data_IF_921354625973
#
_entry.id   IF_921354625973
#
_cell.length_a   1.000
_cell.length_b   1.000
_cell.length_c   1.000
_cell.angle_alpha   90.00
_cell.angle_beta   90.00
_cell.angle_gamma   90.00
#
_symmetry.space_group_name_H-M   'P 1'
#
loop_
_entity.id
_entity.type
_entity.pdbx_description
1 polymer ?
#
# COMPACT_ATOMS: atom_id res chain seq x y z
N UNK A 1 -7.69 13.08 8.79
CA UNK A 1 -6.77 12.22 9.63
C UNK A 1 -5.63 13.64 9.40
N UNK A 2 -5.06 12.70 8.33
CA UNK A 2 -3.72 14.37 7.85
C UNK A 2 -3.43 15.66 8.75
N UNK A 3 -4.23 16.63 8.34
CA UNK A 3 -4.58 17.82 8.89
C UNK A 3 -4.74 17.56 9.90
N UNK A 4 -4.82 16.87 11.14
CA UNK A 4 -5.11 16.77 12.30
C UNK A 4 -3.47 16.05 13.25
N UNK A 5 -2.55 15.55 12.28
CA UNK A 5 -1.70 14.83 12.73
C UNK A 5 -0.88 16.14 12.36
N UNK A 6 -0.95 16.58 11.99
CA UNK A 6 -0.01 18.12 11.42
C UNK A 6 0.07 19.35 12.51
N UNK A 7 -1.02 19.24 13.25
CA UNK A 7 -0.83 20.08 14.35
C UNK A 7 -0.06 19.92 15.51
N UNK A 8 0.57 18.68 15.68
CA UNK A 8 1.46 18.22 16.19
C UNK A 8 2.70 17.74 15.49
N UNK A 9 2.85 17.18 14.46
CA UNK A 9 3.95 17.04 13.88
C UNK A 9 4.27 17.28 12.65
N UNK A 10 5.63 17.71 12.04
CA UNK A 10 6.10 18.61 11.19
C UNK A 10 5.49 18.40 9.60
N UNK A 11 5.96 16.93 9.74
CA UNK A 11 6.06 15.70 8.63
C UNK A 11 5.06 14.96 8.84
N UNK A 12 3.92 14.26 7.80
CA UNK A 12 3.14 13.39 8.05
C UNK A 12 3.35 12.49 6.49
N UNK A 13 3.71 11.14 6.50
CA UNK A 13 4.57 10.52 5.43
C UNK A 13 2.63 9.82 5.41
N UNK A 14 1.95 9.96 3.88
CA UNK A 14 0.62 9.01 3.57
C UNK A 14 1.30 7.75 2.77
N UNK A 15 1.50 6.89 2.92
CA UNK A 15 1.60 5.64 2.43
C UNK A 15 0.26 4.65 1.87
N UNK A 16 -0.09 4.42 0.96
CA UNK A 16 -1.19 3.86 0.36
C UNK A 16 -1.12 2.64 -0.33
N UNK A 17 -1.53 1.97 -0.23
CA UNK A 17 -1.40 0.07 -0.65
C UNK A 17 -2.44 -0.37 -1.18
N UNK A 18 -3.87 0.42 -1.44
CA UNK A 18 -4.83 0.57 -2.17
C UNK A 18 -4.23 -0.34 -3.70
N UNK A 19 -5.04 -1.09 -4.21
CA UNK A 19 -5.14 -1.47 -5.90
C UNK A 19 -5.48 -0.17 -6.40
N UNK A 20 -5.35 1.09 -6.11
CA UNK A 20 -6.10 2.16 -6.86
C UNK A 20 -5.11 3.69 -6.47
N UNK A 21 -4.97 4.12 -7.52
CA UNK A 21 -3.27 5.42 -7.31
C UNK A 21 -4.63 6.03 -6.40
N UNK A 22 -3.80 6.63 -4.94
CA UNK A 22 -4.45 7.36 -4.31
C UNK A 22 -4.36 9.25 -4.68
N UNK A 23 -5.06 9.50 -5.55
CA UNK A 23 -5.06 10.75 -6.28
C UNK A 23 -5.62 11.70 -5.69
N UNK A 24 -7.21 11.51 -4.75
CA UNK A 24 -7.55 12.29 -3.74
C UNK A 24 -6.47 13.36 -2.94
N UNK A 25 -5.70 12.18 -2.12
CA UNK A 25 -5.09 12.47 -0.78
C UNK A 25 -3.61 12.90 -1.44
N UNK A 26 -2.92 12.63 -2.90
CA UNK A 26 -2.25 13.65 -3.92
C UNK A 26 -2.60 15.03 -3.94
N UNK A 27 -3.41 15.27 -4.40
CA UNK A 27 -4.01 16.43 -5.06
C UNK A 27 -3.89 17.21 -3.95
N UNK A 28 -4.59 16.99 -3.13
CA UNK A 28 -4.83 17.50 -1.68
C UNK A 28 -3.47 18.01 -1.14
N UNK A 29 -2.57 17.65 -1.11
CA UNK A 29 -0.85 17.63 -0.72
C UNK A 29 0.00 18.33 -1.97
N UNK A 30 -0.43 18.02 -3.34
CA UNK A 30 0.49 18.35 -4.03
C UNK A 30 1.80 19.68 -4.61
N UNK A 31 0.40 20.50 -3.78
CA UNK A 31 1.47 21.87 -3.52
C UNK A 31 2.40 21.97 -2.27
N UNK A 32 3.03 20.89 -1.21
CA UNK A 32 3.48 20.96 0.21
C UNK A 32 4.37 20.06 0.28
N UNK A 33 5.44 20.47 0.76
CA UNK A 33 6.32 19.43 0.97
C UNK A 33 6.48 18.98 2.94
N UNK A 34 5.33 19.62 3.15
CA UNK A 34 4.88 18.86 4.33
C UNK A 34 3.90 17.63 4.59
N UNK A 35 3.90 16.85 4.02
CA UNK A 35 2.82 15.81 3.29
C UNK A 35 3.53 15.22 2.30
N UNK A 36 4.31 13.77 2.63
CA UNK A 36 4.64 13.31 1.10
C UNK A 36 4.07 12.32 1.27
N UNK A 37 2.98 11.60 -0.10
CA UNK A 37 2.10 10.70 -0.51
C UNK A 37 3.41 9.51 -1.02
N UNK A 38 3.10 8.44 -0.88
CA UNK A 38 2.98 7.25 -1.40
C UNK A 38 2.61 6.45 -1.89
N UNK A 39 2.03 5.92 -3.19
CA UNK A 39 0.90 4.96 -3.52
C UNK A 39 1.77 4.28 -4.49
N UNK A 40 1.81 2.43 -4.06
CA UNK A 40 1.52 1.44 -4.88
C UNK A 40 0.34 0.84 -5.60
N UNK A 41 0.14 1.08 -7.07
CA UNK A 41 -0.98 1.02 -7.51
C UNK A 41 -1.03 0.46 -8.91
N UNK A 42 -2.14 -0.17 -9.11
CA UNK A 42 -2.20 -0.95 -10.90
C UNK A 42 -2.27 0.65 -11.42
N UNK A 43 -1.47 0.52 -12.26
CA UNK A 43 -1.10 1.95 -13.86
C UNK A 43 -1.81 0.87 -15.06
N UNK A 44 -2.58 1.15 -15.40
CA UNK A 44 -2.82 0.60 -17.35
C UNK A 44 -3.63 1.69 -18.16
N UNK A 45 -3.92 1.31 -19.67
CA UNK A 45 -4.59 2.60 -19.70
C UNK A 45 -6.21 2.22 -19.45
N UNK A 46 -6.99 3.15 -19.26
CA UNK A 46 -8.66 2.81 -18.53
C UNK A 46 -8.52 2.34 -17.32
N UNK A 47 -7.49 2.15 -16.56
CA UNK A 47 -8.14 1.61 -14.82
C UNK A 47 -8.01 2.82 -14.05
N UNK A 48 -9.05 2.85 -13.35
CA UNK A 48 -9.23 3.70 -12.46
C UNK A 48 -8.13 4.13 -11.32
N UNK A 49 -7.87 5.72 -11.02
CA UNK A 49 -8.40 6.71 -11.34
C UNK A 49 -7.84 7.20 -12.52
N UNK A 50 -6.67 6.91 -13.10
CA UNK A 50 -6.38 7.28 -14.56
C UNK A 50 -5.00 8.14 -14.66
N UNK A 51 -4.47 8.20 -13.53
CA UNK A 51 -3.26 9.28 -12.76
C UNK A 51 -2.22 8.06 -11.96
N UNK A 52 -1.45 8.67 -10.82
CA UNK A 52 -0.56 8.08 -11.03
C UNK A 52 0.83 8.08 -11.65
N UNK A 53 1.38 8.11 -12.96
CA UNK A 53 2.75 7.76 -13.42
C UNK A 53 3.49 7.92 -12.66
N UNK A 54 4.74 7.28 -12.58
CA UNK A 54 5.78 7.53 -12.11
C UNK A 54 6.72 8.64 -11.92
N UNK A 55 5.82 9.62 -13.09
CA UNK A 55 6.64 11.13 -13.84
C UNK A 55 5.53 11.87 -13.10
N UNK A 56 4.77 11.40 -12.25
CA UNK A 56 3.72 12.52 -11.52
C UNK A 56 4.22 12.47 -10.37
N UNK A 57 4.84 13.81 -10.02
CA UNK A 57 6.02 13.98 -8.89
C UNK A 57 5.29 15.39 -7.84
N UNK A 58 4.17 15.71 -8.53
CA UNK A 58 3.49 16.89 -7.35
C UNK A 58 4.05 18.28 -7.92
N UNK A 59 3.63 19.39 -7.43
CA UNK A 59 4.02 20.62 -8.17
C UNK A 59 4.30 21.90 -6.92
N UNK A 60 4.88 22.73 -7.91
CA UNK A 60 5.59 23.64 -6.64
C UNK A 60 6.72 23.08 -5.60
N UNK A 61 6.06 23.70 -4.72
CA UNK A 61 6.55 22.88 -3.37
C UNK A 61 6.56 21.82 -3.01
N UNK A 62 5.99 21.01 -3.72
CA UNK A 62 5.58 19.45 -3.23
C UNK A 62 5.94 18.75 -4.11
N UNK A 63 6.49 19.25 -5.49
CA UNK A 63 7.62 18.63 -6.27
C UNK A 63 8.69 17.89 -5.61
N UNK A 64 8.31 16.30 -6.08
CA UNK A 64 9.34 15.51 -5.97
C UNK A 64 8.95 14.76 -4.01
N UNK A 65 7.15 15.76 -3.71
CA UNK A 65 7.24 14.86 -2.37
C UNK A 65 5.64 14.42 -2.93
N UNK A 66 5.53 13.49 -3.85
CA UNK A 66 4.48 12.75 -4.35
C UNK A 66 5.12 11.27 -5.07
N UNK A 67 5.11 10.22 -4.31
CA UNK A 67 5.85 9.15 -5.17
C UNK A 67 4.80 8.15 -5.78
N UNK A 68 5.03 8.29 -7.03
CA UNK A 68 4.21 6.85 -7.71
C UNK A 68 5.20 5.67 -8.18
N UNK A 69 4.67 4.58 -7.85
CA UNK A 69 4.73 3.36 -8.26
C UNK A 69 3.77 2.72 -9.22
N UNK A 70 3.50 2.41 -10.63
CA UNK A 70 2.99 1.77 -11.25
C UNK A 70 3.45 0.50 -11.70
N UNK A 71 2.28 -0.04 -11.64
CA UNK A 71 2.23 -1.73 -11.31
C UNK A 71 1.16 -2.40 -12.32
N UNK A 72 1.66 -3.62 -13.04
CA UNK A 72 0.91 -4.17 -13.86
C UNK A 72 -0.08 -5.61 -13.11
N UNK A 73 -0.54 -6.25 -13.56
CA UNK A 73 -1.36 -7.10 -13.19
C UNK A 73 -0.62 -8.72 -12.39
N UNK A 74 -1.17 -8.99 -11.62
CA UNK A 74 -0.69 -10.25 -11.29
C UNK A 74 0.91 -10.21 -10.33
N UNK A 75 0.89 -9.30 -9.71
CA UNK A 75 1.95 -9.33 -8.85
C UNK A 75 2.05 -9.78 -7.49
N UNK A 76 2.77 -10.24 -7.05
CA UNK A 76 2.53 -11.74 -5.71
C UNK A 76 3.08 -10.63 -4.80
N UNK A 77 3.51 -11.96 -3.61
CA UNK A 77 4.01 -10.93 -1.88
C UNK A 77 4.99 -10.95 -2.15
N UNK A 78 5.92 -11.23 -2.46
CA UNK A 78 7.58 -11.25 -2.08
C UNK A 78 7.78 -9.95 -3.55
N UNK A 79 7.65 -9.70 -4.62
CA UNK A 79 8.17 -8.86 -5.54
C UNK A 79 7.33 -7.76 -4.84
N UNK A 80 6.32 -7.33 -4.64
CA UNK A 80 5.10 -6.43 -4.11
C UNK A 80 6.04 -5.96 -2.65
N UNK A 81 6.84 -7.27 -1.64
CA UNK A 81 7.14 -6.26 -0.45
C UNK A 81 8.36 -6.11 -0.84
N UNK A 82 9.25 -6.50 -2.05
CA UNK A 82 10.83 -5.93 -1.95
C UNK A 82 10.53 -4.52 -2.89
N UNK A 83 10.07 -4.50 -3.47
CA UNK A 83 9.46 -3.27 -3.74
C UNK A 83 8.93 -2.32 -2.93
N UNK A 84 7.84 -2.43 -2.22
CA UNK A 84 7.34 -1.54 -1.11
C UNK A 84 8.77 -0.93 0.29
N UNK A 85 9.52 -2.08 0.62
CA UNK A 85 10.96 -1.96 1.23
C UNK A 85 11.39 -1.16 0.45
N UNK A 86 11.96 -1.64 -0.71
CA UNK A 86 12.97 -0.56 -1.51
C UNK A 86 12.38 1.13 -1.64
N UNK A 87 11.66 1.29 -2.19
CA UNK A 87 10.98 2.58 -1.90
C UNK A 87 10.62 3.43 -0.92
N UNK A 88 10.25 2.85 0.62
CA UNK A 88 9.60 2.89 1.64
C UNK A 88 10.82 3.32 2.57
N UNK A 89 12.29 2.64 2.29
CA UNK A 89 13.53 2.68 2.79
C UNK A 89 14.05 3.99 2.14
N UNK A 90 14.16 4.35 1.07
CA UNK A 90 14.85 5.72 0.25
C UNK A 90 13.79 7.47 0.81
N UNK A 91 12.61 6.42 0.75
CA UNK A 91 11.63 7.61 1.32
C UNK A 91 11.81 8.01 2.83
N UNK A 92 11.86 7.07 3.97
CA UNK A 92 12.18 7.15 4.97
C UNK A 92 13.18 8.16 5.50
N UNK A 93 14.65 7.71 4.48
CA UNK A 93 15.96 8.32 4.43
C UNK A 93 15.37 10.00 3.91
N UNK A 94 15.03 9.89 2.82
CA UNK A 94 14.54 11.46 2.38
C UNK A 94 13.92 12.65 3.26
N UNK A 95 12.44 11.79 3.47
CA UNK A 95 11.91 12.81 3.97
C UNK A 95 11.66 12.47 5.79
N UNK A 96 12.25 11.74 6.07
CA UNK A 96 12.54 11.91 7.85
C UNK A 96 11.11 12.38 8.39
N UNK A 97 9.66 11.38 8.37
CA UNK A 97 8.40 11.62 8.62
C UNK A 97 8.79 11.57 10.54
N UNK A 98 7.90 12.22 10.78
CA UNK A 98 7.53 12.77 12.38
C UNK A 98 6.09 12.03 12.43
N UNK A 99 5.25 11.08 11.93
CA UNK A 99 4.02 10.43 11.66
C UNK A 99 3.77 10.14 10.10
N UNK A 100 2.93 8.87 10.84
CA UNK A 100 2.38 8.04 9.19
C UNK A 100 0.85 8.27 9.08
N UNK A 101 0.27 7.74 7.61
CA UNK A 101 -1.04 7.63 7.83
C UNK A 101 -0.65 6.03 6.89
N UNK A 102 -1.05 5.17 7.11
CA UNK A 102 -1.13 3.92 6.21
C UNK A 102 -2.23 3.64 5.92
N UNK A 103 -2.89 3.58 4.47
CA UNK A 103 -4.21 2.89 4.14
C UNK A 103 -3.90 1.47 3.31
N UNK A 104 -4.39 0.69 3.69
CA UNK A 104 -4.93 -0.67 3.44
C UNK A 104 -5.68 -1.42 2.79
N UNK A 105 -5.70 -0.80 1.42
CA UNK A 105 -7.03 -1.15 0.87
C UNK A 105 -7.14 -2.79 0.74
N UNK A 106 -7.75 -3.81 0.62
CA UNK A 106 -7.84 -5.02 0.08
C UNK A 106 -8.18 -5.83 -0.87
N UNK A 107 -8.35 -4.80 -1.61
CA UNK A 107 -8.55 -4.89 -3.24
C UNK A 107 -7.51 -5.58 -4.21
N UNK A 108 -6.37 -5.49 -3.39
CA UNK A 108 -5.05 -5.98 -3.80
C UNK A 108 -4.88 -7.27 -3.81
N UNK A 109 -5.84 -8.39 -3.06
CA UNK A 109 -6.00 -9.58 -2.34
C UNK A 109 -6.57 -10.50 -3.42
N UNK A 110 -5.86 -11.45 -4.07
CA UNK A 110 -6.08 -12.39 -4.78
C UNK A 110 -7.73 -12.98 -4.46
N UNK A 111 -8.61 -13.27 -5.34
CA UNK A 111 -10.09 -13.12 -4.94
C UNK A 111 -10.95 -11.86 -5.51
N UNK A 112 -10.10 -10.60 -4.96
CA UNK A 112 -11.16 -9.45 -5.03
C UNK A 112 -11.96 -9.55 -6.81
N UNK A 113 -12.92 -8.97 -6.82
CA UNK A 113 -13.21 -8.74 -7.53
C UNK A 113 -12.64 -7.71 -8.91
N UNK A 114 -11.89 -6.95 -8.43
CA UNK A 114 -10.74 -6.41 -9.28
C UNK A 114 -10.33 -6.92 -10.48
N UNK A 115 -10.04 -8.33 -9.81
CA UNK A 115 -9.22 -9.20 -10.55
C UNK A 115 -7.61 -8.45 -11.19
N UNK A 116 -7.20 -8.33 -10.54
CA UNK A 116 -5.71 -7.08 -10.37
C UNK A 116 -4.38 -8.16 -9.96
N UNK A 117 -4.21 -7.30 -8.79
CA UNK A 117 -3.35 -7.96 -8.59
C UNK A 117 -3.39 -9.55 -7.51
N UNK A 118 -2.41 -9.87 -7.31
CA UNK A 118 -2.61 -11.44 -6.85
C UNK A 118 -1.94 -11.50 -5.09
N UNK A 119 -1.91 -10.79 -4.30
CA UNK A 119 -1.28 -10.91 -2.75
C UNK A 119 -1.96 -11.55 -2.11
N UNK A 120 -1.43 -12.02 -0.80
CA UNK A 120 -2.86 -12.18 0.52
C UNK A 120 -2.09 -11.36 1.62
N UNK A 121 -2.62 -11.97 2.49
CA UNK A 121 -2.63 -10.59 3.78
C UNK A 121 -0.88 -10.64 3.95
N UNK A 122 -0.48 -11.73 4.26
CA UNK A 122 1.16 -11.58 4.63
C UNK A 122 2.17 -10.69 3.67
N UNK A 123 1.59 -10.84 2.49
CA UNK A 123 2.36 -9.64 1.84
C UNK A 123 2.13 -8.32 2.03
N UNK A 124 0.75 -7.97 2.66
CA UNK A 124 0.71 -6.78 2.94
C UNK A 124 1.09 -6.64 4.28
N UNK A 125 0.94 -7.70 5.10
CA UNK A 125 1.75 -7.15 6.62
C UNK A 125 3.28 -7.34 6.51
N UNK A 126 3.63 -7.71 5.54
CA UNK A 126 5.21 -7.42 5.50
C UNK A 126 5.65 -5.76 5.49
N UNK A 127 4.54 -5.24 4.69
CA UNK A 127 5.07 -4.36 4.15
C UNK A 127 4.84 -3.11 5.71
N UNK A 128 3.46 -3.38 6.12
CA UNK A 128 3.32 -3.07 7.25
C UNK A 128 3.85 -2.94 8.47
N UNK A 129 4.33 -4.14 8.66
CA UNK A 129 5.20 -4.45 9.45
C UNK A 129 6.78 -3.73 9.76
N UNK A 130 6.90 -3.74 8.18
CA UNK A 130 8.03 -2.61 7.64
C UNK A 130 7.98 -1.20 8.03
N UNK A 131 6.86 -0.67 8.12
CA UNK A 131 6.82 0.62 8.71
C UNK A 131 6.51 1.22 10.27
N UNK A 132 5.58 -0.19 10.62
CA UNK A 132 5.81 0.24 12.19
C UNK A 132 7.29 -0.03 12.77
N UNK A 133 8.20 -1.01 11.98
CA UNK A 133 9.11 -0.85 12.52
C UNK A 133 10.48 0.72 12.87
N UNK A 134 9.49 1.25 12.42
CA UNK A 134 9.90 2.76 12.72
C UNK A 134 9.56 3.50 13.79
N UNK A 135 8.76 2.51 14.83
CA UNK A 135 7.97 3.27 15.81
C UNK A 135 7.69 4.78 16.03
N UNK A 136 7.28 5.07 14.90
CA UNK A 136 6.10 6.25 14.23
C UNK A 136 4.81 6.38 14.68
N UNK A 137 4.30 7.62 15.35
CA UNK A 137 3.11 7.18 15.37
C UNK A 137 2.22 6.80 14.03
N UNK A 138 1.19 5.89 13.83
CA UNK A 138 1.13 5.15 12.76
C UNK A 138 -0.44 5.18 13.00
N UNK A 139 -1.19 6.20 11.88
CA UNK A 139 -2.69 5.70 11.32
C UNK A 139 -2.85 4.89 10.64
N UNK A 140 -3.27 3.70 10.59
CA UNK A 140 -4.06 2.55 10.19
C UNK A 140 -5.24 2.57 9.23
N UNK A 141 -5.59 2.86 8.65
CA UNK A 141 -7.17 2.71 7.55
C UNK A 141 -6.78 1.54 6.38
N UNK A 142 -8.06 1.32 6.81
CA UNK A 142 -8.99 0.52 5.41
C UNK A 142 -8.45 1.14 3.67
N UNK A 143 -9.47 0.49 3.18
CA UNK A 143 -9.64 0.84 1.75
C UNK A 143 -10.72 0.67 0.75
N UNK A 144 -10.44 0.31 -0.16
CA UNK A 144 -10.77 -1.09 -1.21
C UNK A 144 -10.81 -2.09 -0.69
N UNK A 145 -11.64 -3.53 -1.35
CA UNK A 145 -11.69 -4.66 -0.39
C UNK A 145 -13.08 -4.65 -1.28
N UNK A 146 -13.47 -5.78 -2.22
CA UNK A 146 -14.66 -6.13 -2.43
C UNK A 146 -15.06 -7.20 -2.30
N UNK A 147 -14.08 -8.46 -2.54
CA UNK A 147 -14.50 -9.82 -1.52
C UNK A 147 -14.63 -9.42 -0.42
N UNK A 148 -15.73 -9.15 0.42
CA UNK A 148 -16.07 -8.60 1.93
C UNK A 148 -15.63 -9.79 2.61
N UNK A 149 -15.50 -11.54 2.61
CA UNK A 149 -14.85 -11.97 3.52
C UNK A 149 -12.87 -12.36 3.48
N UNK A 150 -12.64 -11.74 2.09
CA UNK A 150 -11.55 -11.84 2.44
C UNK A 150 -10.94 -10.49 2.73
N UNK A 151 -11.55 -9.25 2.32
CA UNK A 151 -11.20 -7.78 3.04
C UNK A 151 -11.26 -8.58 4.99
N UNK A 152 -12.34 -9.12 5.42
CA UNK A 152 -12.32 -9.10 6.68
C UNK A 152 -10.75 -10.14 7.49
N UNK A 153 -10.68 -11.27 6.16
CA UNK A 153 -9.39 -11.57 6.74
C UNK A 153 -7.81 -11.03 6.68
N UNK A 154 -8.14 -10.15 5.80
CA UNK A 154 -6.81 -9.27 5.49
C UNK A 154 -6.94 -8.25 6.62
N UNK A 155 -8.06 -7.89 7.18
CA UNK A 155 -7.36 -6.32 8.30
C UNK A 155 -7.95 -7.14 9.32
N UNK A 156 -8.24 -8.37 9.84
CA UNK A 156 -8.61 -9.19 10.87
C UNK A 156 -6.70 -9.93 10.71
N UNK A 157 -6.01 -10.12 10.11
CA UNK A 157 -4.62 -11.10 10.01
C UNK A 157 -3.94 -9.58 10.25
N UNK A 158 -3.95 -8.68 9.47
CA UNK A 158 -3.08 -7.09 9.55
C UNK A 158 -3.23 -6.73 11.60
N UNK A 159 -4.71 -6.49 11.82
CA UNK A 159 -4.52 -6.48 13.45
C UNK A 159 -3.96 -7.17 14.48
N UNK A 160 -3.69 -8.93 13.90
CA UNK A 160 -3.13 -9.72 14.38
C UNK A 160 -1.30 -8.76 14.39
N UNK A 161 -0.67 -8.79 12.94
CA UNK A 161 0.75 -8.17 13.06
C UNK A 161 1.05 -6.81 13.46
N UNK A 162 -0.33 -5.92 13.98
CA UNK A 162 0.07 -4.91 14.85
C UNK A 162 0.15 -5.34 16.24
N UNK A 163 -0.34 -6.15 16.34
CA UNK A 163 -0.39 -6.60 17.70
C UNK A 163 0.38 -7.56 18.08
N UNK A 164 1.60 -7.87 17.11
CA UNK A 164 2.83 -9.02 17.39
C UNK A 164 1.94 -10.18 17.52
N UNK A 165 0.79 -10.70 17.56
CA UNK A 165 0.02 -11.75 17.59
C UNK A 165 0.19 -12.58 16.13
N UNK A 166 0.12 -14.05 16.07
CA UNK A 166 -0.15 -15.05 15.35
C UNK A 166 -1.34 -15.85 15.61
N UNK A 167 -3.00 -15.65 14.75
CA UNK A 167 -3.58 -15.87 14.76
C UNK A 167 -3.91 -17.26 14.10
N UNK A 168 -5.10 -17.94 15.04
CA UNK A 168 -4.92 -19.55 14.29
C UNK A 168 -5.68 -19.43 13.03
N UNK A 169 -5.61 -20.21 12.23
CA UNK A 169 -5.57 -20.74 10.52
C UNK A 169 -6.97 -20.84 10.79
N UNK A 170 -7.75 -21.50 11.37
CA UNK A 170 -9.43 -21.35 12.03
C UNK A 170 -10.05 -20.47 12.11
N UNK A 171 -10.89 -20.09 11.05
CA UNK A 171 -11.75 -18.99 11.58
C UNK A 171 -13.28 -19.41 12.55
N UNK A 172 -12.70 -18.53 13.81
CA UNK A 172 -13.96 -19.18 14.62
C UNK A 172 -15.06 -18.73 14.24
N UNK A 173 -16.10 -20.25 15.02
CA UNK A 173 -17.42 -19.51 14.73
C UNK A 173 -17.94 -18.13 15.27
N UNK A 174 -18.70 -17.38 14.31
CA UNK A 174 -19.29 -16.30 14.68
C UNK A 174 -20.73 -15.76 13.46
N UNK A 175 -20.99 -14.69 13.75
CA UNK A 175 -22.12 -14.27 12.92
C UNK A 175 -22.46 -14.21 11.24
N UNK A 176 -21.40 -14.40 10.69
CA UNK A 176 -20.62 -14.11 9.52
C UNK A 176 -19.97 -15.26 9.03
N UNK A 177 -20.08 -16.72 9.64
CA UNK A 177 -19.23 -17.65 9.51
C UNK A 177 -19.41 -18.57 8.36
N UNK A 178 -20.68 -18.48 7.56
CA UNK A 178 -20.92 -19.17 6.43
C UNK A 178 -20.12 -18.81 5.36
N UNK A 179 -19.68 -17.09 5.32
CA UNK A 179 -18.78 -16.06 4.25
C UNK A 179 -17.69 -16.95 3.94
N UNK A 180 -17.01 -17.99 5.00
CA UNK A 180 -15.78 -18.09 5.03
C UNK A 180 -15.57 -19.56 3.89
N UNK A 181 -16.39 -20.52 3.98
CA UNK A 181 -16.33 -21.54 3.62
C UNK A 181 -16.29 -21.39 1.46
N UNK A 182 -15.57 -22.82 1.23
CA UNK A 182 -15.99 -23.91 1.97
C UNK A 182 -14.88 -24.43 2.83
N UNK A 183 -13.59 -23.55 3.18
CA UNK A 183 -12.40 -24.20 3.65
C UNK A 183 -11.93 -23.30 5.29
N UNK A 184 -13.19 -22.57 5.72
CA UNK A 184 -12.86 -21.75 6.56
C UNK A 184 -11.68 -21.51 7.19
N UNK A 185 -11.07 -21.24 6.81
CA UNK A 185 -9.26 -20.49 7.01
C UNK A 185 -9.01 -19.47 6.86
N UNK A 186 -8.32 -18.33 7.59
CA UNK A 186 -7.73 -17.15 7.73
C UNK A 186 -6.92 -17.00 5.97
N UNK A 187 -6.41 -18.16 6.18
CA UNK A 187 -5.10 -17.66 4.97
C UNK A 187 -6.16 -17.38 3.40
N UNK A 188 -5.33 -16.78 2.40
CA UNK A 188 -6.19 -16.91 1.27
C UNK A 188 -4.92 -17.39 0.23
N UNK A 189 -5.35 -18.08 -0.82
CA UNK A 189 -4.49 -18.84 -1.61
C UNK A 189 -4.54 -18.02 -2.71
N UNK A 190 -3.29 -17.32 -3.65
CA UNK A 190 -2.99 -16.91 -4.43
C UNK A 190 -3.48 -17.49 -5.55
N UNK A 191 -4.31 -16.62 -6.96
CA UNK A 191 -4.73 -17.20 -8.03
C UNK A 191 -3.28 -17.97 -8.95
N UNK A 192 -3.40 -18.82 -9.99
CA UNK A 192 -2.83 -19.08 -10.96
C UNK A 192 -2.32 -18.07 -12.07
N UNK A 193 -2.69 -17.11 -11.81
CA UNK A 193 -2.74 -15.56 -12.79
C UNK A 193 -1.23 -15.54 -12.99
N UNK A 194 -0.51 -15.07 -13.99
CA UNK A 194 0.53 -14.46 -14.61
C UNK A 194 1.30 -13.32 -14.04
N UNK A 195 2.50 -13.19 -13.24
CA UNK A 195 2.72 -12.20 -13.04
C UNK A 195 3.37 -11.07 -14.20
N UNK A 196 2.55 -9.93 -14.23
CA UNK A 196 3.17 -9.30 -15.76
C UNK A 196 4.01 -7.82 -15.13
N UNK A 197 4.27 -7.96 -14.32
CA UNK A 197 5.42 -7.35 -13.56
C UNK A 197 6.89 -7.16 -13.78
N UNK A 198 7.65 -7.06 -15.65
CA UNK A 198 8.70 -7.42 -15.88
C UNK A 198 9.72 -6.74 -14.53
N UNK A 199 10.89 -8.03 -14.73
CA UNK A 199 11.83 -7.01 -13.72
C UNK A 199 12.41 -5.96 -13.93
N UNK A 200 13.10 -6.04 -15.44
CA UNK A 200 13.84 -4.62 -16.02
C UNK A 200 12.32 -3.16 -15.54
N UNK A 201 11.53 -3.24 -16.00
CA UNK A 201 10.60 -2.37 -15.36
C UNK A 201 10.64 -2.10 -14.24
N UNK A 202 10.88 -2.42 -12.99
CA UNK A 202 10.20 -2.62 -11.95
C UNK A 202 12.11 -1.97 -11.32
N UNK A 203 13.20 -2.35 -11.95
CA UNK A 203 14.29 -1.86 -11.53
C UNK A 203 14.31 -0.12 -12.26
N UNK A 204 13.80 -0.04 -13.47
CA UNK A 204 13.35 1.69 -14.18
C UNK A 204 12.90 2.20 -13.53
N UNK A 205 11.30 1.80 -13.18
CA UNK A 205 10.31 2.21 -11.90
C UNK A 205 11.29 3.02 -10.53
N UNK A 206 12.22 1.95 -10.09
CA UNK A 206 12.95 2.07 -8.81
C UNK A 206 14.00 2.77 -8.95
N UNK A 207 14.97 3.03 -9.79
CA UNK A 207 15.57 4.00 -10.46
C UNK A 207 14.87 5.49 -10.75
N UNK A 208 14.16 5.56 -11.37
CA UNK A 208 13.50 6.82 -11.27
C UNK A 208 12.93 7.37 -10.22
N UNK A 209 12.64 7.00 -9.24
CA UNK A 209 11.97 7.57 -7.84
C UNK A 209 13.13 7.58 -6.64
N UNK A 210 14.37 7.17 -6.87
CA UNK A 210 15.16 7.07 -6.42
C UNK A 210 16.20 8.64 -6.88
N UNK A 211 15.88 8.64 -8.10
CA UNK A 211 16.34 9.84 -9.03
C UNK A 211 15.60 11.07 -8.42
N UNK A 212 14.50 10.65 -8.01
CA UNK A 212 13.17 12.12 -7.89
C UNK A 212 14.00 12.40 -6.55
N UNK A 213 13.84 11.54 -5.40
CA UNK A 213 14.19 11.24 -3.90
C UNK A 213 15.18 12.09 -3.52
N UNK A 214 16.10 12.32 -4.55
CA UNK A 214 17.59 13.01 -4.27
C UNK A 214 16.98 14.48 -4.49
N UNK A 215 16.24 15.51 -4.77
CA UNK A 215 15.86 16.29 -4.59
C UNK A 215 14.82 16.87 -3.20
N UNK A 216 14.25 15.90 -2.72
CA UNK A 216 13.65 16.44 -1.31
C UNK A 216 14.82 17.11 -0.41
N UNK A 217 14.24 17.44 0.09
CA UNK A 217 14.53 18.73 0.97
C UNK A 217 14.89 18.73 2.54
#
# INVERSE_FOLDING_TARGET
>A
GILQLRRRFDRVLYVDLDLHHGDGVQDAFSFTSKVMTVSLHKFSPGFFPGTGDVTEVGLGKGRYYSVNVPLQDGIQNESYYQLCEAVLKDVYAAFRPGAVVLQLGADTIAGDPMCAFNLTPEGIGKCLNYVLQWQLPTLVLGGGGYHLANTARCWTYLTGVILGKTLSSEIPDHEFFTEYGPDYVLEITPSCRPDRNEPQRIQEILGCVKGHLKHVT
#
